data_IF_275223815732
#
_entry.id   IF_275223815732
#
_cell.length_a   1.000
_cell.length_b   1.000
_cell.length_c   1.000
_cell.angle_alpha   90.00
_cell.angle_beta   90.00
_cell.angle_gamma   90.00
#
_symmetry.space_group_name_H-M   'P 1'
#
loop_
_entity.id
_entity.type
_entity.pdbx_description
1 polymer ?
#
# COMPACT_ATOMS: atom_id res chain seq x y z
N UNK A 1 -3.61 -5.61 -27.96
CA UNK A 1 -2.29 -6.35 -28.10
C UNK A 1 -2.00 -6.83 -26.46
N UNK A 2 -2.37 -8.16 -25.79
CA UNK A 2 -2.67 -8.40 -24.41
C UNK A 2 -1.06 -8.76 -24.32
N UNK A 3 -0.06 -8.07 -23.90
CA UNK A 3 1.35 -8.56 -23.71
C UNK A 3 1.41 -9.98 -23.13
N UNK A 4 2.50 -11.10 -23.80
CA UNK A 4 2.62 -12.14 -23.66
C UNK A 4 3.84 -12.98 -22.63
N UNK A 5 3.59 -12.75 -21.28
CA UNK A 5 4.83 -12.83 -20.55
C UNK A 5 5.55 -14.43 -20.13
N UNK A 6 5.28 -15.10 -21.59
CA UNK A 6 5.66 -16.36 -21.48
C UNK A 6 6.96 -16.89 -21.01
N UNK A 7 8.09 -15.91 -21.37
CA UNK A 7 9.61 -15.52 -20.97
C UNK A 7 9.90 -15.02 -19.89
N UNK A 8 9.16 -14.55 -18.64
CA UNK A 8 9.15 -14.37 -17.61
C UNK A 8 9.74 -15.33 -16.49
N UNK A 9 10.71 -15.29 -16.20
CA UNK A 9 11.00 -16.11 -14.60
C UNK A 9 11.42 -15.48 -13.73
N UNK A 10 10.81 -16.29 -12.56
CA UNK A 10 11.27 -15.29 -11.28
C UNK A 10 12.97 -16.13 -10.68
N UNK A 11 13.57 -15.65 -10.23
CA UNK A 11 14.91 -15.71 -9.41
C UNK A 11 15.12 -15.25 -8.09
N UNK A 12 15.89 -16.27 -7.43
CA UNK A 12 16.43 -15.54 -5.90
C UNK A 12 16.58 -16.25 -4.73
N UNK A 13 17.37 -16.09 -3.81
CA UNK A 13 17.38 -17.23 -2.83
C UNK A 13 14.99 -17.32 -2.22
N UNK A 14 15.46 -17.89 -1.37
CA UNK A 14 14.06 -18.28 -0.35
C UNK A 14 14.12 -16.90 0.24
N UNK A 15 14.18 -15.87 -0.10
CA UNK A 15 14.00 -14.66 1.27
C UNK A 15 13.55 -13.77 -0.09
N UNK A 16 12.91 -12.57 0.68
CA UNK A 16 11.86 -11.44 -0.37
C UNK A 16 12.88 -10.73 -0.43
N UNK A 17 14.49 -10.65 0.27
CA UNK A 17 14.78 -9.29 -0.44
C UNK A 17 16.10 -9.33 -0.82
N UNK A 18 16.65 -10.48 -2.05
CA UNK A 18 17.19 -11.10 -2.88
C UNK A 18 16.30 -11.51 -4.25
N UNK A 19 15.33 -11.22 -4.43
CA UNK A 19 14.25 -11.84 -5.64
C UNK A 19 14.48 -11.00 -7.07
N UNK A 20 15.12 -11.84 -8.23
CA UNK A 20 14.65 -11.02 -9.15
C UNK A 20 13.71 -11.54 -10.85
N UNK A 21 13.70 -10.91 -11.42
CA UNK A 21 12.87 -11.30 -12.61
C UNK A 21 13.97 -11.10 -13.91
N UNK A 22 13.93 -12.31 -14.32
CA UNK A 22 14.75 -12.26 -15.78
C UNK A 22 13.24 -11.93 -16.74
N UNK A 23 13.73 -10.86 -17.28
CA UNK A 23 12.40 -10.07 -18.78
C UNK A 23 13.10 -10.97 -19.64
N UNK A 24 14.33 -10.86 -20.53
CA UNK A 24 15.03 -11.99 -21.27
C UNK A 24 15.74 -12.73 -21.14
N UNK A 25 16.47 -13.44 -21.85
CA UNK A 25 17.53 -14.25 -21.48
C UNK A 25 19.13 -13.50 -21.32
N UNK A 26 18.59 -11.86 -21.87
CA UNK A 26 19.69 -10.96 -21.53
C UNK A 26 19.40 -9.61 -20.21
N UNK A 27 18.59 -9.70 -19.73
CA UNK A 27 17.78 -8.95 -18.96
C UNK A 27 17.37 -9.56 -17.78
N UNK A 28 17.30 -8.82 -16.59
CA UNK A 28 17.23 -9.65 -15.26
C UNK A 28 17.27 -7.85 -14.52
N UNK A 29 16.01 -8.24 -13.82
CA UNK A 29 16.00 -6.42 -12.80
C UNK A 29 15.50 -6.94 -11.28
N UNK A 30 15.64 -5.95 -10.55
CA UNK A 30 15.24 -6.70 -8.90
C UNK A 30 14.09 -6.59 -9.23
N UNK A 31 13.54 -7.09 -7.95
CA UNK A 31 11.48 -7.25 -8.00
C UNK A 31 11.27 -6.03 -7.83
N UNK A 32 12.23 -5.41 -6.80
CA UNK A 32 11.84 -3.92 -5.93
C UNK A 32 12.22 -2.56 -7.05
N UNK A 33 12.37 -2.98 -8.38
CA UNK A 33 13.05 -1.96 -9.49
C UNK A 33 11.61 -1.62 -9.98
N UNK A 34 10.54 -0.84 -9.18
CA UNK A 34 9.62 -0.50 -9.49
C UNK A 34 8.94 0.37 -10.36
N UNK A 35 10.43 1.30 -11.06
CA UNK A 35 10.24 1.87 -12.50
C UNK A 35 10.40 1.20 -13.61
N UNK A 36 10.75 0.11 -13.95
CA UNK A 36 11.24 -1.08 -14.84
C UNK A 36 10.05 -1.33 -15.01
N UNK A 37 9.57 -2.26 -14.01
CA UNK A 37 8.66 -3.23 -13.96
C UNK A 37 7.18 -2.34 -14.55
N UNK A 38 7.06 -1.39 -13.59
CA UNK A 38 5.88 -0.16 -14.17
C UNK A 38 5.90 0.31 -15.37
N UNK A 39 7.17 0.38 -16.02
CA UNK A 39 6.93 0.88 -17.43
C UNK A 39 6.22 0.34 -18.28
N UNK A 40 6.29 -1.45 -18.11
CA UNK A 40 5.52 -2.56 -19.14
C UNK A 40 4.00 -2.46 -18.56
N UNK A 41 3.35 -2.79 -19.31
CA UNK A 41 2.16 -2.89 -19.14
C UNK A 41 1.46 -3.88 -18.29
N UNK A 42 0.91 -4.21 -17.74
CA UNK A 42 0.61 -5.17 -17.18
C UNK A 42 1.63 -6.15 -15.73
N UNK A 43 2.77 -5.92 -16.46
CA UNK A 43 4.01 -6.39 -15.57
C UNK A 43 3.75 -7.07 -14.04
N UNK A 44 3.43 -5.45 -13.79
CA UNK A 44 3.73 -6.00 -12.07
C UNK A 44 2.52 -6.64 -11.88
N UNK A 45 1.39 -6.39 -12.16
CA UNK A 45 -0.03 -7.25 -12.26
C UNK A 45 0.36 -8.71 -12.28
N UNK A 46 1.41 -9.11 -13.53
CA UNK A 46 1.46 -10.65 -13.71
C UNK A 46 2.09 -11.05 -12.75
N UNK A 47 3.65 -10.29 -12.50
CA UNK A 47 4.95 -10.83 -11.14
C UNK A 47 4.04 -10.94 -9.93
N UNK A 48 3.58 -9.97 -9.48
CA UNK A 48 3.36 -9.64 -8.29
C UNK A 48 1.58 -10.45 -7.56
N UNK A 49 0.85 -10.48 -8.62
CA UNK A 49 -0.82 -10.51 -8.03
C UNK A 49 -1.05 -12.02 -8.71
N UNK A 50 -0.40 -12.55 -9.88
CA UNK A 50 -0.36 -13.67 -10.12
C UNK A 50 0.69 -15.05 -9.83
N UNK A 51 1.80 -14.94 -10.18
CA UNK A 51 2.47 -15.76 -9.79
C UNK A 51 3.32 -15.37 -8.56
N UNK A 52 3.65 -14.38 -8.00
CA UNK A 52 3.84 -14.48 -6.61
C UNK A 52 2.94 -14.44 -5.72
N UNK A 53 1.15 -14.37 -5.90
CA UNK A 53 -0.53 -14.49 -5.27
C UNK A 53 -0.25 -13.43 -4.36
N UNK A 54 0.52 -12.37 -4.37
CA UNK A 54 0.11 -11.23 -3.56
C UNK A 54 -1.58 -11.01 -2.87
N UNK A 55 -1.39 -10.75 -1.54
CA UNK A 55 -2.75 -10.54 -1.38
C UNK A 55 -2.94 -9.71 -0.27
N UNK A 56 -1.92 -8.59 -0.40
CA UNK A 56 -1.67 -7.19 0.54
C UNK A 56 -3.26 -6.16 -0.12
N UNK A 57 -3.32 -6.32 -1.59
CA UNK A 57 -4.52 -5.15 -1.93
C UNK A 57 -6.02 -5.70 -1.69
N UNK A 58 -6.01 -6.85 -1.71
CA UNK A 58 -7.35 -7.00 -1.20
C UNK A 58 -7.54 -6.98 0.21
N UNK A 59 -6.59 -8.16 1.25
CA UNK A 59 -7.11 -7.88 2.34
C UNK A 59 -7.06 -7.06 2.97
N UNK A 60 -6.24 -5.69 2.41
CA UNK A 60 -6.32 -3.97 3.04
C UNK A 60 -8.09 -3.67 2.44
N UNK A 61 -8.39 -4.23 1.36
CA UNK A 61 -9.41 -3.20 0.67
C UNK A 61 -10.70 -3.81 1.60
N UNK A 62 -10.80 -5.08 1.74
CA UNK A 62 -11.66 -5.79 2.36
C UNK A 62 -11.46 -5.56 4.10
N UNK A 63 -10.86 -5.38 4.87
CA UNK A 63 -10.05 -4.80 5.76
C UNK A 63 -11.28 -3.60 6.39
N UNK A 64 -10.54 -2.43 5.23
CA UNK A 64 -11.25 -0.92 5.48
C UNK A 64 -12.19 -1.23 5.59
N UNK A 65 -12.75 -1.45 4.22
CA UNK A 65 -14.76 -1.81 4.31
C UNK A 65 -15.17 -2.69 5.32
N UNK A 66 -14.68 -3.69 6.05
CA UNK A 66 -15.28 -3.96 7.59
C UNK A 66 -15.29 -3.02 8.44
N UNK A 67 -13.90 -2.32 8.34
CA UNK A 67 -13.78 -1.25 9.23
C UNK A 67 -14.96 -0.10 8.92
N UNK A 68 -15.06 0.31 8.10
CA UNK A 68 -16.35 1.21 7.37
C UNK A 68 -17.54 0.99 8.13
N UNK A 69 -17.88 -0.19 7.78
CA UNK A 69 -19.31 -1.06 8.12
C UNK A 69 -19.91 -1.12 9.68
N UNK A 70 -18.47 -1.72 10.37
CA UNK A 70 -18.42 -1.70 11.89
C UNK A 70 -18.65 -0.25 12.12
N UNK A 71 -18.36 0.99 11.57
CA UNK A 71 -18.49 2.48 12.08
C UNK A 71 -19.52 2.68 11.40
N UNK A 72 -20.39 2.39 11.14
CA UNK A 72 -21.59 2.56 10.69
C UNK A 72 -21.06 4.14 9.38
N UNK A 73 -20.39 4.01 8.66
CA UNK A 73 -20.15 5.13 8.00
C UNK A 73 -20.54 4.75 6.82
N UNK A 74 -21.04 5.71 5.56
CA UNK A 74 -21.53 5.34 4.71
C UNK A 74 -20.53 5.57 3.11
N UNK A 75 -19.98 4.89 2.57
CA UNK A 75 -18.40 4.82 1.61
C UNK A 75 -18.86 5.72 0.55
N UNK A 76 -19.75 6.07 -0.14
CA UNK A 76 -20.21 6.67 -1.23
C UNK A 76 -20.28 8.16 -0.35
N UNK A 77 -20.07 8.71 0.65
CA UNK A 77 -19.49 9.88 1.24
C UNK A 77 -18.11 10.06 1.28
N UNK A 78 -17.18 9.65 1.46
CA UNK A 78 -16.22 9.22 1.78
C UNK A 78 -14.80 9.68 0.62
N UNK A 79 -14.11 10.18 0.82
CA UNK A 79 -12.92 10.21 0.56
C UNK A 79 -11.64 9.51 1.27
N UNK A 80 -11.13 8.79 0.48
CA UNK A 80 -10.11 8.21 1.08
C UNK A 80 -8.76 8.56 0.01
N UNK A 81 -7.60 8.59 1.18
CA UNK A 81 -6.00 8.05 1.02
C UNK A 81 -5.40 7.15 0.61
N UNK A 82 -5.18 6.55 -0.31
CA UNK A 82 -4.03 5.55 -0.81
C UNK A 82 -2.58 5.81 -0.66
N UNK A 83 -1.95 5.05 0.00
CA UNK A 83 -0.79 5.53 -0.18
C UNK A 83 -0.06 4.21 -0.70
N UNK A 84 1.37 4.82 -1.36
CA UNK A 84 1.57 3.47 -1.66
C UNK A 84 1.12 3.37 -3.13
N UNK A 85 -0.20 4.18 -3.70
CA UNK A 85 -0.82 3.69 -4.55
C UNK A 85 -0.33 2.61 -5.57
N UNK A 86 0.62 2.72 -6.46
CA UNK A 86 1.36 2.02 -7.50
C UNK A 86 0.46 2.09 -8.47
N UNK A 87 0.24 0.56 -9.15
CA UNK A 87 -0.94 0.80 -10.63
C UNK A 87 -2.02 0.85 -10.15
N UNK A 88 -2.74 1.26 -9.15
CA UNK A 88 -4.28 1.52 -8.66
C UNK A 88 -4.99 0.65 -8.28
N UNK A 89 -4.05 -1.01 -7.70
CA UNK A 89 -5.12 -1.72 -7.46
C UNK A 89 -6.18 -1.89 -6.29
N UNK A 90 -5.42 -1.23 -5.45
CA UNK A 90 -6.46 -0.83 -3.86
C UNK A 90 -7.27 0.07 -4.21
N UNK A 91 -7.03 1.04 -5.08
CA UNK A 91 -8.16 2.21 -5.30
C UNK A 91 -9.46 1.39 -6.31
N UNK A 92 -9.10 0.70 -7.09
CA UNK A 92 -10.13 0.08 -7.56
C UNK A 92 -10.90 -1.09 -6.99
N UNK A 93 -10.13 -1.81 -5.59
CA UNK A 93 -10.78 -2.29 -4.86
C UNK A 93 -11.88 -1.52 -4.48
N UNK A 94 -11.25 -0.66 -3.35
CA UNK A 94 -12.15 -0.13 -2.81
C UNK A 94 -13.12 1.08 -2.95
N UNK A 95 -12.98 1.22 -4.10
CA UNK A 95 -14.00 2.15 -5.22
C UNK A 95 -15.08 1.10 -5.21
N UNK A 96 -14.65 -0.09 -6.30
CA UNK A 96 -15.71 -1.32 -6.21
C UNK A 96 -16.70 -1.63 -4.97
N UNK A 97 -15.96 -1.41 -4.24
CA UNK A 97 -16.94 -1.77 -2.23
C UNK A 97 -17.62 -0.72 -1.81
N UNK A 98 -17.62 0.55 -3.31
CA UNK A 98 -18.85 1.58 -3.01
C UNK A 98 -18.30 3.23 -2.45
N UNK A 99 -17.00 3.50 -2.17
CA UNK A 99 -16.10 4.10 -1.61
C UNK A 99 -16.40 5.22 -2.94
N UNK A 100 -16.76 6.65 -2.46
CA UNK A 100 -16.80 8.04 -3.30
C UNK A 100 -15.82 8.40 -4.15
N UNK A 101 -14.70 8.37 -3.66
CA UNK A 101 -13.64 9.38 -3.81
C UNK A 101 -12.28 8.43 -3.62
N UNK A 102 -11.32 8.27 -3.92
CA UNK A 102 -9.80 7.89 -3.87
C UNK A 102 -8.96 8.78 -4.15
N UNK A 103 -7.93 8.97 -3.20
CA UNK A 103 -6.81 10.31 -4.13
C UNK A 103 -5.77 9.55 -3.58
N UNK A 104 -4.85 9.23 -4.84
CA UNK A 104 -3.36 8.58 -4.42
C UNK A 104 -2.12 9.09 -4.24
N UNK A 105 -1.70 8.54 -3.63
CA UNK A 105 -0.06 9.24 -3.19
C UNK A 105 0.46 7.86 -3.26
N UNK A 106 1.93 8.60 -4.32
CA UNK A 106 3.18 7.06 -4.45
C UNK A 106 4.77 8.54 -4.53
N UNK A 107 5.54 7.69 -4.51
CA UNK A 107 6.73 8.97 -4.76
C UNK A 107 7.49 8.68 -5.77
N UNK A 108 6.75 7.60 -6.77
CA UNK A 108 7.20 6.94 -8.17
C UNK A 108 6.11 8.15 -9.41
N UNK A 109 6.88 8.36 -9.80
CA UNK A 109 6.35 8.96 -11.32
C UNK A 109 5.57 7.59 -12.35
N UNK A 110 6.42 6.66 -11.98
CA UNK A 110 6.29 5.71 -13.03
C UNK A 110 4.89 4.98 -12.58
N UNK A 111 4.50 5.37 -10.96
CA UNK A 111 3.64 4.03 -10.63
C UNK A 111 2.04 5.26 -10.92
N UNK A 112 2.53 6.68 -11.08
CA UNK A 112 1.02 7.12 -11.73
C UNK A 112 0.90 7.05 -13.27
N UNK A 113 2.26 7.11 -13.59
CA UNK A 113 2.00 6.43 -15.52
C UNK A 113 1.15 5.36 -15.82
N UNK A 114 1.43 4.26 -14.88
CA UNK A 114 1.16 2.32 -15.10
C UNK A 114 0.05 2.78 -14.46
N UNK A 115 -0.89 3.51 -13.29
CA UNK A 115 -1.76 3.53 -13.03
C UNK A 115 -3.02 4.48 -14.44
N UNK A 116 -2.70 5.63 -14.90
CA UNK A 116 -3.35 6.37 -15.85
C UNK A 116 -3.49 5.48 -17.00
N UNK A 117 -2.59 4.87 -17.36
CA UNK A 117 -2.74 3.81 -18.35
C UNK A 117 -3.48 2.12 -18.09
N UNK A 118 -3.28 1.82 -16.89
CA UNK A 118 -3.79 0.49 -16.73
C UNK A 118 -5.36 0.37 -16.01
N UNK A 119 -5.68 1.67 -15.44
CA UNK A 119 -6.65 2.02 -14.28
C UNK A 119 -7.28 3.41 -14.26
N UNK A 120 -7.45 4.22 -16.18
CA UNK A 120 -7.80 5.30 -16.07
C UNK A 120 -8.83 5.37 -15.28
N UNK A 121 -8.99 7.03 -14.56
CA UNK A 121 -9.92 7.38 -13.24
C UNK A 121 -10.12 6.78 -12.03
N UNK A 122 -9.14 5.95 -12.11
CA UNK A 122 -9.55 5.31 -10.13
C UNK A 122 -9.33 6.21 -9.71
N UNK A 123 -8.53 6.95 -10.01
CA UNK A 123 -8.11 7.50 -8.54
C UNK A 123 -9.42 8.95 -9.10
N UNK A 124 -9.61 10.42 -8.00
CA UNK A 124 -10.06 11.79 -8.38
C UNK A 124 -8.73 12.63 -9.35
N UNK A 125 -7.84 11.96 -7.97
CA UNK A 125 -6.44 13.02 -7.98
C UNK A 125 -5.29 12.05 -7.72
N UNK A 126 -3.86 11.79 -8.57
CA UNK A 126 -2.65 11.26 -8.08
C UNK A 126 -1.21 11.74 -8.06
N UNK A 127 -1.34 12.28 -6.82
CA UNK A 127 -0.13 13.06 -6.45
C UNK A 127 1.05 12.35 -6.34
N UNK A 128 2.20 13.03 -6.70
CA UNK A 128 3.94 12.15 -6.91
C UNK A 128 4.53 12.89 -5.76
N UNK A 129 4.91 11.76 -4.97
CA UNK A 129 5.34 12.85 -3.51
C UNK A 129 6.12 11.92 -2.59
N UNK A 130 6.82 11.72 -1.75
CA UNK A 130 7.08 11.29 -0.39
C UNK A 130 6.68 11.86 0.81
N UNK A 131 6.19 10.99 2.03
CA UNK A 131 5.58 11.20 2.98
C UNK A 131 6.50 11.17 4.25
N UNK A 132 7.19 10.55 3.81
CA UNK A 132 8.50 10.58 4.72
C UNK A 132 9.19 12.31 4.89
N UNK A 133 9.25 12.95 3.98
CA UNK A 133 9.77 14.66 4.40
C UNK A 133 9.09 15.67 4.75
N UNK A 134 9.26 16.01 5.93
CA UNK A 134 8.78 17.01 6.75
C UNK A 134 8.84 18.39 5.99
N UNK A 135 9.82 18.89 5.30
CA UNK A 135 9.25 20.02 4.24
C UNK A 135 8.77 19.81 3.38
N UNK A 136 7.68 18.77 2.78
CA UNK A 136 6.76 18.65 1.53
C UNK A 136 5.93 19.31 1.58
N UNK A 137 5.62 19.95 0.29
CA UNK A 137 4.03 20.11 0.00
C UNK A 137 3.07 19.47 0.23
N UNK A 138 3.26 18.55 0.07
CA UNK A 138 2.50 16.94 0.02
C UNK A 138 1.28 17.04 1.58
N UNK A 139 1.76 17.52 2.66
CA UNK A 139 1.02 17.35 3.59
C UNK A 139 -0.14 18.30 3.06
N UNK A 140 0.59 19.40 3.07
CA UNK A 140 -0.47 20.59 2.66
C UNK A 140 -1.50 20.50 1.36
N UNK A 141 -1.07 20.10 0.44
CA UNK A 141 -2.02 19.36 -0.54
C UNK A 141 -3.31 18.48 -0.43
N UNK A 142 -2.82 17.69 0.67
CA UNK A 142 -3.47 16.65 0.88
C UNK A 142 -4.71 17.02 1.91
N UNK A 143 -4.29 18.39 2.95
CA UNK A 143 -5.41 18.75 3.39
C UNK A 143 -6.40 19.75 2.79
N UNK A 144 -6.16 19.57 1.85
CA UNK A 144 -7.36 20.55 0.57
C UNK A 144 -8.02 19.22 0.30
N UNK A 145 -8.03 18.09 0.05
CA UNK A 145 -9.13 17.14 -0.32
C UNK A 145 -9.63 16.23 1.16
N UNK A 146 -10.83 16.82 1.64
CA UNK A 146 -11.39 16.27 2.37
C UNK A 146 -11.65 15.25 3.23
N UNK A 147 -10.27 14.35 3.43
CA UNK A 147 -10.05 13.11 3.38
C UNK A 147 -10.77 12.22 4.58
N UNK A 148 -11.34 11.28 4.97
CA UNK A 148 -12.14 10.29 5.60
C UNK A 148 -11.47 9.07 5.93
N UNK A 149 -10.51 8.93 5.47
CA UNK A 149 -9.98 7.53 5.86
C UNK A 149 -8.42 7.52 5.20
N UNK A 150 -7.65 6.23 5.53
CA UNK A 150 -6.52 5.69 4.83
C UNK A 150 -6.59 4.43 4.52
N UNK A 151 -5.88 3.78 3.57
CA UNK A 151 -5.79 2.87 3.26
C UNK A 151 -3.86 2.66 2.83
N UNK A 152 -3.61 1.50 2.68
CA UNK A 152 -2.18 1.33 2.29
C UNK A 152 -2.17 0.15 1.82
N UNK A 153 -1.29 -0.86 1.02
CA UNK A 153 -1.21 -2.28 0.84
C UNK A 153 0.28 -1.95 0.17
N UNK A 154 0.80 -2.80 1.49
CA UNK A 154 2.56 -3.17 1.48
C UNK A 154 3.39 -2.25 0.87
N UNK A 155 2.92 -0.83 1.58
CA UNK A 155 3.84 0.99 0.95
C UNK A 155 4.39 0.45 1.93
N UNK A 156 4.58 0.14 3.67
CA UNK A 156 5.58 0.84 4.54
C UNK A 156 5.99 -0.56 5.18
N UNK A 157 7.25 -0.20 6.21
CA UNK A 157 8.27 -0.66 5.89
C UNK A 157 9.57 -1.21 5.22
N UNK A 158 10.46 -2.15 5.72
CA UNK A 158 11.74 -2.61 4.98
C UNK A 158 12.19 -1.20 4.44
N UNK A 159 12.81 -1.35 2.96
CA UNK A 159 13.00 -0.23 1.95
C UNK A 159 12.26 0.63 1.15
N UNK A 160 10.95 0.12 1.69
CA UNK A 160 9.52 1.05 1.65
C UNK A 160 9.39 2.05 2.65
N UNK A 161 8.43 3.07 2.41
CA UNK A 161 8.22 4.11 3.23
C UNK A 161 8.43 3.92 4.70
N UNK A 162 8.90 4.39 5.61
CA UNK A 162 9.31 4.92 7.09
C UNK A 162 7.90 4.79 7.96
N UNK A 163 7.97 4.70 8.95
CA UNK A 163 7.39 5.08 10.15
C UNK A 163 6.68 6.96 10.07
N UNK A 164 7.86 7.84 9.80
CA UNK A 164 7.46 8.91 9.31
C UNK A 164 6.05 9.46 8.46
N UNK A 165 6.18 8.31 6.95
CA UNK A 165 5.41 8.67 6.39
C UNK A 165 4.02 7.99 6.71
N UNK A 166 3.99 7.00 7.88
CA UNK A 166 2.74 6.65 8.26
C UNK A 166 2.10 7.71 9.08
N UNK A 167 3.03 8.87 10.01
CA UNK A 167 2.86 9.64 10.96
C UNK A 167 2.34 10.98 10.35
N UNK A 168 2.78 11.25 8.84
CA UNK A 168 2.42 12.28 7.66
C UNK A 168 1.23 11.96 7.33
N UNK A 169 0.96 11.15 6.99
CA UNK A 169 -0.07 10.96 6.35
C UNK A 169 -1.63 10.46 7.20
N UNK A 170 -1.03 10.12 8.66
CA UNK A 170 -2.27 10.28 9.83
C UNK A 170 -2.26 12.18 9.84
N UNK A 171 -1.23 12.91 10.17
CA UNK A 171 -1.63 14.26 10.28
C UNK A 171 -2.57 14.93 9.19
N UNK A 172 -3.04 14.69 8.38
CA UNK A 172 -3.74 14.78 7.68
C UNK A 172 -5.43 14.60 7.18
N UNK A 173 -5.82 13.48 8.24
CA UNK A 173 -7.31 12.86 8.31
C UNK A 173 -8.30 13.53 9.62
N UNK A 174 -9.11 13.51 9.74
CA UNK A 174 -10.08 14.04 10.98
C UNK A 174 -9.44 12.45 12.53
N UNK A 175 -10.48 12.93 12.86
CA UNK A 175 -10.39 12.28 14.46
C UNK A 175 -11.49 11.04 14.11
N UNK A 176 -11.19 9.89 14.60
CA UNK A 176 -12.26 8.88 14.13
C UNK A 176 -12.45 8.10 12.50
N UNK A 177 -11.24 8.97 11.86
CA UNK A 177 -10.89 8.63 10.51
C UNK A 177 -10.48 6.92 10.43
N UNK A 178 -11.40 5.99 9.73
CA UNK A 178 -11.01 4.97 9.79
C UNK A 178 -9.22 4.62 8.83
N UNK A 179 -8.66 3.55 9.39
CA UNK A 179 -7.65 2.76 7.91
C UNK A 179 -7.39 1.39 8.33
N UNK A 180 -6.63 1.23 7.12
CA UNK A 180 -6.43 -0.14 7.11
C UNK A 180 -4.99 -0.17 6.21
N UNK A 181 -3.96 -0.58 7.00
CA UNK A 181 -2.36 -0.97 6.48
C UNK A 181 -2.09 -2.15 6.81
N UNK A 182 -1.27 -2.46 5.51
CA UNK A 182 -0.36 -3.88 5.69
C UNK A 182 0.61 -3.78 5.88
N UNK A 183 1.68 -3.81 6.67
CA UNK A 183 2.81 -4.02 6.69
C UNK A 183 3.56 -5.71 7.07
N UNK A 184 4.83 -5.90 6.33
CA UNK A 184 5.55 -7.11 7.19
C UNK A 184 6.19 -7.53 8.06
N UNK A 185 5.31 -8.67 8.66
CA UNK A 185 5.46 -8.92 10.12
C UNK A 185 7.03 -8.60 10.92
N UNK A 186 8.31 -9.40 9.90
CA UNK A 186 9.22 -8.54 10.45
C UNK A 186 9.44 -7.64 11.14
N UNK A 187 8.86 -6.56 10.54
CA UNK A 187 8.51 -5.09 11.17
C UNK A 187 7.70 -4.14 12.15
N UNK A 188 7.27 -5.62 12.64
CA UNK A 188 6.48 -5.63 13.80
C UNK A 188 6.54 -6.04 14.90
N UNK A 189 7.68 -6.77 15.25
CA UNK A 189 8.19 -7.28 16.31
C UNK A 189 8.62 -6.42 17.73
N UNK A 190 8.36 -5.30 17.48
CA UNK A 190 8.27 -4.42 18.25
C UNK A 190 10.49 -4.00 19.28
N UNK A 191 10.97 -5.06 18.86
CA UNK A 191 12.54 -4.89 19.17
C UNK A 191 13.15 -3.69 18.63
N UNK A 192 13.27 -3.07 17.89
CA UNK A 192 13.45 -2.09 16.41
C UNK A 192 12.77 -0.87 17.25
N UNK A 193 13.16 -0.11 18.37
CA UNK A 193 12.44 1.26 18.44
C UNK A 193 12.33 2.20 17.55
N UNK A 194 13.14 2.35 16.70
CA UNK A 194 12.62 3.19 15.28
C UNK A 194 11.54 2.31 14.38
N UNK A 195 11.17 1.46 14.59
CA UNK A 195 10.52 0.66 14.19
C UNK A 195 9.11 0.55 13.73
N UNK A 196 8.19 0.07 13.03
CA UNK A 196 6.54 0.14 12.95
C UNK A 196 6.13 -0.28 14.35
N UNK A 197 6.45 -1.62 14.86
CA UNK A 197 5.86 -2.17 15.60
C UNK A 197 5.92 -1.17 17.04
N UNK A 198 6.99 -0.54 17.42
CA UNK A 198 7.29 0.48 18.15
C UNK A 198 6.47 1.89 17.75
N UNK A 199 6.20 2.47 16.67
CA UNK A 199 5.34 3.90 16.24
C UNK A 199 4.08 3.33 16.23
N UNK A 200 3.32 2.19 16.35
CA UNK A 200 2.30 2.02 16.31
C UNK A 200 1.32 2.12 18.00
N UNK A 201 2.61 1.05 18.70
CA UNK A 201 2.19 0.96 20.02
C UNK A 201 2.44 2.36 20.68
N UNK A 202 3.25 3.26 20.40
CA UNK A 202 3.39 4.62 20.53
C UNK A 202 2.03 5.41 20.26
N UNK A 203 2.05 5.50 19.10
CA UNK A 203 0.84 6.27 18.65
C UNK A 203 -0.85 5.77 19.42
N UNK A 204 -0.86 4.17 20.00
CA UNK A 204 -1.45 3.79 20.17
C UNK A 204 -1.57 4.77 22.24
N UNK A 205 -0.26 4.12 22.49
CA UNK A 205 -0.21 5.22 23.65
C UNK A 205 -0.74 6.50 24.19
N UNK A 206 -0.17 7.30 22.86
CA UNK A 206 -0.84 8.27 23.09
C UNK A 206 -2.13 8.51 22.77
N UNK A 207 -2.92 8.13 22.44
CA UNK A 207 -4.66 7.92 21.99
C UNK A 207 -4.45 8.45 20.47
N UNK A 208 -3.23 8.30 19.47
CA UNK A 208 -3.45 8.81 18.20
C UNK A 208 -3.71 7.82 16.99
N UNK A 209 -3.85 6.63 17.91
CA UNK A 209 -4.88 5.92 17.08
C UNK A 209 -5.47 4.56 18.14
N UNK A 210 -6.77 4.34 17.93
CA UNK A 210 -7.65 3.12 18.07
C UNK A 210 -6.82 2.22 17.51
N UNK A 211 -7.19 0.90 18.29
CA UNK A 211 -6.66 -0.43 17.33
C UNK A 211 -8.40 -1.10 17.31
N UNK A 212 -8.95 -1.17 15.97
CA UNK A 212 -9.91 -1.74 15.99
C UNK A 212 -9.87 -3.94 15.40
N UNK A 213 -8.45 -3.87 14.67
CA UNK A 213 -8.09 -5.35 14.62
C UNK A 213 -6.73 -5.37 13.80
N UNK A 214 -6.09 -6.54 14.74
CA UNK A 214 -4.93 -7.22 13.87
C UNK A 214 -4.41 -8.33 13.91
N UNK A 215 -4.51 -8.47 12.21
CA UNK A 215 -4.45 -9.87 11.73
C UNK A 215 -3.54 -10.30 10.92
N UNK A 216 -2.89 -11.60 10.98
CA UNK A 216 -1.62 -12.38 10.76
C UNK A 216 -2.14 -12.92 9.06
N UNK A 217 -1.82 -12.70 7.94
CA UNK A 217 -2.34 -13.04 6.86
C UNK A 217 -0.77 -13.31 5.90
N UNK A 218 -1.28 -14.41 4.96
CA UNK A 218 -0.16 -15.08 3.81
C UNK A 218 -0.14 -13.62 2.32
N UNK A 219 0.60 -13.01 3.15
CA UNK A 219 1.06 -11.42 1.93
C UNK A 219 0.95 -12.28 0.74
N UNK A 220 2.34 -12.92 0.13
CA UNK A 220 2.61 -13.44 -0.70
C UNK A 220 3.65 -14.57 -0.74
N UNK A 221 4.26 -15.50 -1.73
CA UNK A 221 5.18 -16.53 -1.88
C UNK A 221 6.37 -15.50 -2.39
N UNK A 222 7.14 -16.08 -1.83
CA UNK A 222 8.92 -15.85 -2.52
C UNK A 222 9.14 -16.38 -3.99
N UNK A 223 10.22 -15.99 -4.75
CA UNK A 223 10.48 -16.62 -6.58
C UNK A 223 10.42 -17.91 -6.20
N UNK A 224 10.66 -18.55 -4.59
CA UNK A 224 11.11 -20.23 -4.63
C UNK A 224 9.82 -21.01 -4.20
N UNK A 225 8.48 -20.15 -3.37
CA UNK A 225 7.51 -20.55 -3.24
C UNK A 225 7.37 -20.52 -1.78
N UNK A 226 8.27 -19.69 -0.79
CA UNK A 226 8.41 -19.57 0.54
C UNK A 226 6.98 -18.48 0.97
N UNK A 227 6.51 -18.84 2.00
CA UNK A 227 5.46 -17.88 2.41
C UNK A 227 6.03 -16.59 3.11
N UNK A 228 5.13 -15.76 2.91
CA UNK A 228 6.07 -14.37 3.53
C UNK A 228 4.37 -14.01 4.16
N UNK A 229 4.87 -13.34 5.04
CA UNK A 229 3.18 -13.18 6.15
C UNK A 229 3.68 -11.05 6.43
N UNK A 230 2.09 -11.14 6.51
CA UNK A 230 2.26 -9.24 6.79
C UNK A 230 0.77 -9.45 7.83
N UNK A 231 1.30 -8.10 8.18
CA UNK A 231 -0.37 -7.54 9.48
C UNK A 231 -0.71 -6.91 8.69
N UNK A 232 -2.31 -6.98 8.83
CA UNK A 232 -3.52 -6.33 8.66
C UNK A 232 -3.56 -5.28 9.69
N UNK A 233 -3.49 -4.38 10.03
CA UNK A 233 -3.42 -3.16 11.01
C UNK A 233 -4.90 -2.34 10.62
N UNK A 234 -6.22 -2.53 11.02
CA UNK A 234 -7.62 -1.48 11.18
C UNK A 234 -7.09 -0.60 12.25
N UNK A 235 -7.87 0.66 12.43
CA UNK A 235 -7.25 1.29 13.52
C UNK A 235 -8.67 2.71 13.01
N UNK A 236 -8.61 3.39 13.97
CA UNK A 236 -9.29 4.88 13.66
C UNK A 236 -8.01 5.77 14.35
N UNK A 237 -8.40 6.83 13.91
CA UNK A 237 -7.19 7.83 13.86
C UNK A 237 -8.11 8.52 15.60
N UNK A 238 -6.88 8.89 16.51
CA UNK A 238 -7.62 9.34 17.78
C UNK A 238 -7.75 10.79 17.34
N UNK A 239 -8.52 11.42 18.60
CA UNK A 239 -9.40 13.08 18.92
C UNK A 239 -7.92 13.88 19.27
#
# INVERSE_FOLDING_TARGET
MTATFDNIRLIGPPTADGEYVALSEHETIHLHDYPRIYAVPGLYEHIVQERLQCRSPQVAAEGFLRAITRLAMEPSSMTVLDVGSGTGLVGELVRGGGVARVVGVDALAEARAACLRDRPGVYADYLIGDLSSDSGTLPTQLRGYALGGLISAGAFGGTHAPPSALINALSVLPAGAPLAITIDERWMDGSDPDGFGAAIEQLVAQGALTLLERERFLHRITTTGEPIFYELILATTGG
#
